data_IF_342160919197
#
_entry.id   IF_342160919197
#
_cell.length_a   1.000
_cell.length_b   1.000
_cell.length_c   1.000
_cell.angle_alpha   90.00
_cell.angle_beta   90.00
_cell.angle_gamma   90.00
#
_symmetry.space_group_name_H-M   'P 1'
#
loop_
_entity.id
_entity.type
_entity.pdbx_description
1 polymer ?
#
# COMPACT_ATOMS: atom_id res chain seq x y z
N UNK A 1 -4.51 7.06 -18.62
CA UNK A 1 -3.76 6.23 -17.30
C UNK A 1 -3.73 7.44 -16.31
N UNK A 2 -4.05 7.38 -15.38
CA UNK A 2 -3.73 8.74 -14.00
C UNK A 2 -2.46 8.49 -13.51
N UNK A 3 -2.10 9.72 -12.89
CA UNK A 3 -0.93 9.66 -12.41
C UNK A 3 -0.18 8.07 -11.10
N UNK A 4 -1.28 8.55 -10.14
CA UNK A 4 -1.11 6.97 -9.54
C UNK A 4 -1.08 5.44 -10.11
N UNK A 5 -1.91 5.39 -11.32
CA UNK A 5 -1.64 4.32 -12.60
C UNK A 5 0.27 4.32 -12.71
N UNK A 6 0.10 5.46 -13.30
CA UNK A 6 1.84 5.72 -13.67
C UNK A 6 3.06 5.13 -13.38
N UNK A 7 2.55 5.47 -11.51
CA UNK A 7 3.89 5.25 -11.05
C UNK A 7 3.59 3.78 -9.96
N UNK A 8 2.43 3.00 -9.91
CA UNK A 8 2.45 2.05 -9.96
C UNK A 8 3.09 0.92 -11.03
N UNK A 9 3.10 0.87 -11.92
CA UNK A 9 3.42 0.33 -13.22
C UNK A 9 5.43 0.67 -13.03
N UNK A 10 5.39 1.80 -12.79
CA UNK A 10 6.95 1.98 -12.48
C UNK A 10 7.16 0.92 -11.63
N UNK A 11 6.89 0.61 -10.36
CA UNK A 11 7.27 0.08 -9.56
C UNK A 11 7.18 -1.39 -10.02
N UNK A 12 5.95 -2.07 -10.26
CA UNK A 12 6.23 -3.06 -10.98
C UNK A 12 7.48 -3.35 -12.06
N UNK A 13 8.10 -2.35 -12.83
CA UNK A 13 8.70 -2.41 -13.82
C UNK A 13 10.30 -2.58 -12.89
N UNK A 14 10.61 -2.39 -11.43
CA UNK A 14 11.47 -3.04 -10.60
C UNK A 14 12.04 -1.03 -9.88
N UNK A 15 11.33 -0.12 -10.37
CA UNK A 15 11.32 1.47 -9.61
C UNK A 15 11.52 1.54 -8.14
N UNK A 16 11.84 0.46 -7.75
CA UNK A 16 11.86 0.70 -6.10
C UNK A 16 12.36 1.30 -5.43
N UNK A 17 13.76 2.08 -5.98
CA UNK A 17 14.80 3.00 -5.20
C UNK A 17 13.92 4.45 -4.58
N UNK A 18 14.59 5.00 -3.55
CA UNK A 18 14.44 6.59 -3.13
C UNK A 18 13.00 6.78 -3.30
N UNK A 19 11.95 5.98 -3.42
CA UNK A 19 10.37 6.49 -3.64
C UNK A 19 10.13 6.98 -3.17
N UNK A 20 9.09 8.91 -2.94
CA UNK A 20 9.03 9.18 -2.14
C UNK A 20 7.25 8.58 -1.61
N UNK A 21 7.25 9.53 -0.38
CA UNK A 21 6.42 9.18 0.49
C UNK A 21 4.73 9.79 0.04
N UNK A 22 5.03 10.81 -1.01
CA UNK A 22 3.94 11.21 -1.62
C UNK A 22 3.29 10.84 -2.83
N UNK A 23 3.92 9.93 -3.70
CA UNK A 23 3.77 8.60 -4.15
C UNK A 23 3.22 7.44 -4.37
N UNK A 24 3.40 7.39 -2.96
CA UNK A 24 2.96 6.01 -2.41
C UNK A 24 1.80 6.41 -1.50
N UNK A 25 1.46 7.69 -0.92
CA UNK A 25 0.14 7.96 -0.42
C UNK A 25 -0.92 7.97 -1.65
N UNK A 26 -0.29 8.73 -3.23
CA UNK A 26 -1.05 8.81 -3.97
C UNK A 26 -1.53 7.97 -4.79
N UNK A 27 -0.91 6.61 -4.71
CA UNK A 27 -0.96 5.35 -5.02
C UNK A 27 -2.27 4.78 -4.10
N UNK A 28 -2.16 5.02 -3.04
CA UNK A 28 -2.69 4.20 -1.62
C UNK A 28 -4.31 4.76 -1.90
N UNK A 29 -4.41 6.16 -2.00
CA UNK A 29 -5.95 6.56 -2.27
C UNK A 29 -6.47 6.55 -3.48
N UNK A 30 -5.79 5.85 -4.47
CA UNK A 30 -6.20 6.57 -5.69
C UNK A 30 -6.43 4.75 -6.05
N UNK A 31 -6.61 3.62 -5.16
CA UNK A 31 -6.74 2.09 -4.80
C UNK A 31 -7.71 2.23 -2.99
N UNK A 32 -8.64 3.75 -3.03
CA UNK A 32 -9.57 2.82 -1.63
C UNK A 32 -9.36 3.26 -0.48
N UNK A 33 -7.81 3.19 -0.67
CA UNK A 33 -7.26 3.13 0.93
C UNK A 33 -7.84 4.12 1.60
N UNK A 34 -7.87 3.74 3.15
CA UNK A 34 -7.99 5.12 4.27
C UNK A 34 -6.55 5.04 4.72
N UNK A 35 -6.18 6.20 4.83
CA UNK A 35 -4.64 6.76 5.31
C UNK A 35 -5.08 7.08 7.27
N UNK A 36 -3.94 6.71 7.69
CA UNK A 36 -4.00 7.62 9.20
C UNK A 36 -2.31 7.68 9.68
N UNK A 37 -1.66 8.48 10.07
CA UNK A 37 -0.56 8.34 11.05
C UNK A 37 -0.35 8.03 12.09
N UNK A 38 0.16 7.08 12.20
CA UNK A 38 0.81 6.45 13.94
C UNK A 38 1.66 7.60 14.89
N UNK A 39 1.83 7.23 15.99
CA UNK A 39 2.78 8.16 17.04
C UNK A 39 3.92 7.91 16.35
N UNK A 40 4.22 7.70 15.76
CA UNK A 40 5.75 7.36 14.85
C UNK A 40 6.06 7.93 13.82
N UNK A 41 5.07 8.56 13.53
CA UNK A 41 5.01 9.23 12.15
C UNK A 41 4.68 8.37 10.64
N UNK A 42 4.80 7.06 10.95
CA UNK A 42 4.31 5.91 9.65
C UNK A 42 3.12 6.25 8.95
N UNK A 43 3.08 5.61 7.93
CA UNK A 43 1.88 5.75 7.49
C UNK A 43 0.92 4.12 7.57
N UNK A 44 -0.35 4.69 8.59
CA UNK A 44 -0.99 2.53 8.04
C UNK A 44 -2.27 3.02 7.10
N UNK A 45 -2.42 2.43 6.16
CA UNK A 45 -2.56 2.54 4.99
C UNK A 45 -4.13 1.06 5.57
N UNK A 46 -5.50 1.59 5.19
CA UNK A 46 -6.58 0.41 5.02
C UNK A 46 -7.64 0.35 4.07
N UNK A 47 -7.48 -0.91 3.94
CA UNK A 47 -8.52 -1.37 3.08
C UNK A 47 -9.60 -2.56 3.33
N UNK A 48 -10.49 -2.54 3.27
CA UNK A 48 -12.22 -2.78 3.82
C UNK A 48 -11.79 -4.46 3.12
N UNK A 49 -11.05 -5.14 1.65
CA UNK A 49 -10.73 -6.17 1.43
C UNK A 49 -9.75 -6.94 1.90
N UNK A 50 -8.86 -6.25 2.49
CA UNK A 50 -7.55 -6.54 3.24
C UNK A 50 -7.82 -7.40 4.73
N UNK A 51 -9.26 -6.63 5.39
CA UNK A 51 -9.81 -7.40 6.75
C UNK A 51 -9.78 -8.29 6.44
N UNK A 52 -8.97 -9.29 7.48
CA UNK A 52 -8.76 -10.88 7.47
C UNK A 52 -7.65 -11.51 7.15
N UNK A 53 -6.82 -10.58 6.04
CA UNK A 53 -5.85 -11.50 5.36
C UNK A 53 -4.89 -11.29 5.79
N UNK A 54 -3.88 -12.80 6.53
CA UNK A 54 -3.00 -13.10 7.58
C UNK A 54 -1.63 -12.07 7.38
N UNK A 55 -1.05 -11.75 5.83
CA UNK A 55 0.08 -10.99 5.52
C UNK A 55 -0.45 -9.47 6.43
N UNK A 56 -1.35 -9.14 6.02
CA UNK A 56 -2.13 -7.43 6.19
C UNK A 56 -2.53 -7.30 7.78
N UNK A 57 -2.91 -8.50 8.57
CA UNK A 57 -2.86 -8.87 9.76
C UNK A 57 -2.75 -9.18 10.80
N UNK A 58 -0.69 -9.62 10.96
CA UNK A 58 -0.64 -10.55 11.66
C UNK A 58 0.10 -9.33 12.90
N UNK A 59 -0.75 -9.94 14.43
CA UNK A 59 0.12 -9.46 15.44
C UNK A 59 -1.62 -8.75 16.49
N UNK A 60 -2.73 -9.46 16.61
CA UNK A 60 -3.37 -8.71 17.69
C UNK A 60 -3.98 -7.35 17.59
N UNK A 61 -5.31 -7.33 16.75
CA UNK A 61 -6.25 -6.07 17.43
C UNK A 61 -7.31 -5.38 16.14
N UNK A 62 -6.74 -5.50 14.32
CA UNK A 62 -6.81 -4.30 13.74
C UNK A 62 -6.46 -5.26 12.62
N UNK A 63 -7.08 -5.98 11.84
CA UNK A 63 -6.67 -6.67 10.52
C UNK A 63 -7.14 -5.41 9.20
N UNK A 64 -6.62 -5.63 8.33
CA UNK A 64 -6.28 -4.94 6.45
C UNK A 64 -5.52 -4.03 6.61
N UNK A 65 -4.53 -4.14 7.12
CA UNK A 65 -3.57 -3.03 7.10
C UNK A 65 -2.36 -2.87 6.30
N UNK A 66 -1.63 -1.82 5.46
CA UNK A 66 -0.04 -1.89 5.26
C UNK A 66 0.61 -1.12 6.21
N UNK A 67 1.59 -1.10 6.70
CA UNK A 67 2.36 0.29 7.26
C UNK A 67 3.37 0.47 6.54
N UNK A 68 3.66 1.71 6.58
CA UNK A 68 4.61 2.45 5.35
C UNK A 68 5.37 3.17 6.42
N UNK A 69 7.08 2.27 6.04
CA UNK A 69 8.02 3.53 6.88
C UNK A 69 8.18 4.06 6.15
N UNK A 70 8.44 5.83 6.41
CA UNK A 70 8.52 7.12 5.65
C UNK A 70 9.93 7.49 6.02
N UNK A 71 11.37 6.63 6.60
CA UNK A 71 12.03 6.87 7.33
C UNK A 71 13.69 6.09 6.33
N UNK A 72 13.81 5.89 5.31
CA UNK A 72 14.33 5.14 4.43
C UNK A 72 15.74 5.40 5.04
N UNK A 73 16.71 4.76 5.72
CA UNK A 73 18.10 4.96 5.74
C UNK A 73 18.37 6.77 6.04
N UNK A 74 17.26 7.35 6.74
CA UNK A 74 17.77 8.47 7.83
C UNK A 74 17.10 9.37 7.29
N UNK A 75 16.53 9.23 5.17
CA UNK A 75 16.72 10.25 4.76
C UNK A 75 14.87 10.47 4.88
N UNK A 76 14.10 11.36 5.06
CA UNK A 76 13.04 12.02 5.41
C UNK A 76 12.08 11.87 4.14
N UNK A 77 11.15 11.73 4.28
CA UNK A 77 9.68 11.31 3.32
C UNK A 77 10.36 10.58 2.29
N UNK A 78 11.56 9.29 2.41
CA UNK A 78 11.67 8.44 1.79
C UNK A 78 10.62 7.31 2.20
N UNK A 79 10.20 6.04 1.68
CA UNK A 79 9.72 5.29 1.91
C UNK A 79 10.40 3.54 1.61
N UNK A 80 10.65 2.88 2.53
CA UNK A 80 11.62 1.47 2.06
C UNK A 80 11.29 1.02 0.72
N UNK A 81 11.82 0.46 0.05
CA UNK A 81 11.19 -0.89 -0.98
C UNK A 81 10.73 -1.48 -0.36
N UNK A 82 10.78 -2.51 0.33
CA UNK A 82 9.58 -3.65 0.99
C UNK A 82 8.85 -3.40 0.95
N UNK A 83 8.44 -1.85 2.21
CA UNK A 83 7.00 -1.54 2.15
C UNK A 83 6.31 -0.95 0.70
N UNK A 84 6.80 -0.60 -0.40
CA UNK A 84 6.80 -0.50 -1.65
C UNK A 84 6.04 -1.91 -1.80
N UNK A 85 6.80 -2.97 -1.67
CA UNK A 85 6.48 -4.32 -2.29
C UNK A 85 5.30 -4.80 -1.83
N UNK A 86 5.10 -4.55 -0.39
CA UNK A 86 3.79 -4.53 0.19
C UNK A 86 2.60 -4.00 -0.24
N UNK A 87 3.09 -2.68 -0.34
CA UNK A 87 1.15 -2.11 -1.21
C UNK A 87 1.80 -2.88 -2.59
N UNK A 88 2.62 -2.98 -3.19
CA UNK A 88 1.98 -4.00 -4.78
C UNK A 88 1.07 -5.10 -4.28
N UNK A 89 1.65 -6.19 -3.16
CA UNK A 89 1.19 -7.08 -2.65
C UNK A 89 -0.20 -6.92 -2.57
N UNK A 90 -0.72 -5.63 -1.78
CA UNK A 90 -2.15 -5.56 -1.11
C UNK A 90 -3.01 -5.20 -2.32
N UNK A 91 -2.55 -4.30 -3.35
CA UNK A 91 -3.20 -4.30 -4.64
C UNK A 91 -3.69 -5.34 -5.16
N UNK A 92 -2.43 -6.28 -5.82
CA UNK A 92 -2.78 -7.16 -6.55
C UNK A 92 -4.26 -8.38 -6.04
N UNK A 93 -3.62 -8.47 -4.49
CA UNK A 93 -4.50 -8.89 -3.49
C UNK A 93 -6.36 -8.40 -3.98
N UNK A 94 -6.52 -6.95 -4.01
CA UNK A 94 -7.06 -6.53 -3.68
C UNK A 94 -8.25 -6.22 -5.22
N UNK A 95 -7.53 -6.19 -6.60
CA UNK A 95 -7.79 -6.74 -7.42
C UNK A 95 -8.35 -8.26 -8.25
N UNK A 96 -7.64 -9.00 -6.90
CA UNK A 96 -8.20 -10.33 -7.78
C UNK A 96 -9.76 -10.85 -6.65
N UNK A 97 -9.79 -10.23 -5.56
CA UNK A 97 -11.63 -10.26 -4.87
C UNK A 97 -12.04 -9.22 -5.57
N UNK A 98 -11.81 -8.14 -6.06
CA UNK A 98 -12.66 -6.89 -7.30
C UNK A 98 -13.30 -7.90 -7.83
N UNK A 99 -12.37 -8.50 -8.79
CA UNK A 99 -12.59 -9.26 -9.74
C UNK A 99 -13.57 -11.23 -10.03
N UNK A 100 -13.29 -11.38 -8.64
CA UNK A 100 -13.92 -12.49 -8.27
C UNK A 100 -15.43 -12.34 -7.80
N UNK A 101 -15.96 -10.58 -7.27
CA UNK A 101 -17.05 -10.19 -7.36
C UNK A 101 -18.06 -9.53 -8.72
N UNK A 102 -17.05 -9.54 -9.24
CA UNK A 102 -18.09 -9.31 -10.36
C UNK A 102 -18.25 -10.19 -11.62
N UNK A 103 -17.46 -11.53 -11.39
CA UNK A 103 -17.76 -12.54 -11.90
C UNK A 103 -19.22 -13.06 -11.32
N UNK A 104 -19.81 -12.93 -10.08
CA UNK A 104 -20.58 -13.62 -9.52
C UNK A 104 -21.50 -12.74 -9.46
N UNK A 105 -21.82 -11.50 -10.14
CA UNK A 105 -23.25 -10.29 -10.48
C UNK A 105 -23.64 -10.83 -11.55
#
# INVERSE_FOLDING_TARGET
MGKAEKIEQRWRQGALKDVPERDVLLVLEANGFSLRRDRNHHWLAKHALLVGHPEFGAGNKQGGRVKINCHHRGKARTVHPLAVKDVLKALDFIRSKEKEQEDET
#
